data_IF_111957032135
#
_entry.id   IF_111957032135
#
_cell.length_a   1.000
_cell.length_b   1.000
_cell.length_c   1.000
_cell.angle_alpha   90.00
_cell.angle_beta   90.00
_cell.angle_gamma   90.00
#
_symmetry.space_group_name_H-M   'P 1'
#
loop_
_entity.id
_entity.type
_entity.pdbx_description
1 polymer ?
#
# COMPACT_ATOMS: atom_id res chain seq x y z
N UNK A 1 -16.97 3.18 -9.49
CA UNK A 1 -16.13 1.65 -9.30
C UNK A 1 -14.88 2.26 -8.11
N UNK A 2 -13.95 1.44 -7.85
CA UNK A 2 -12.71 1.67 -6.72
C UNK A 2 -11.67 0.76 -7.50
N UNK A 3 -10.24 1.47 -7.59
CA UNK A 3 -9.02 0.64 -7.95
C UNK A 3 -8.19 0.97 -7.58
N UNK A 4 -7.10 -0.28 -7.50
CA UNK A 4 -6.36 -0.42 -6.48
C UNK A 4 -6.02 -1.78 -7.02
N UNK A 5 -4.40 -1.84 -6.75
CA UNK A 5 -3.45 -2.74 -7.20
C UNK A 5 -2.80 -3.12 -5.74
N UNK A 6 -2.85 -4.64 -5.98
CA UNK A 6 -2.45 -5.65 -4.86
C UNK A 6 -1.29 -6.09 -4.52
N UNK A 7 -0.24 -5.71 -5.27
CA UNK A 7 1.32 -6.53 -5.25
C UNK A 7 1.87 -6.86 -3.88
N UNK A 8 1.86 -8.30 -3.49
CA UNK A 8 2.15 -8.82 -2.89
C UNK A 8 3.91 -9.39 -3.05
N UNK A 9 4.89 -9.09 -2.06
CA UNK A 9 6.75 -9.71 -2.13
C UNK A 9 7.11 -10.13 -1.26
N UNK A 10 7.71 -10.88 -1.17
CA UNK A 10 8.07 -11.85 -0.25
C UNK A 10 8.96 -10.91 0.78
N UNK A 11 8.44 -10.58 2.31
CA UNK A 11 9.25 -10.12 3.00
C UNK A 11 9.62 -11.17 4.59
N UNK A 12 10.47 -11.78 4.08
CA UNK A 12 11.23 -12.72 5.47
C UNK A 12 11.22 -12.00 6.26
N UNK A 13 11.30 -12.25 8.04
CA UNK A 13 11.41 -11.77 9.07
C UNK A 13 12.56 -10.82 9.07
N UNK A 14 12.63 -9.80 9.71
CA UNK A 14 13.54 -8.81 9.79
C UNK A 14 13.36 -7.46 8.40
N UNK A 15 12.61 -7.45 7.08
CA UNK A 15 12.18 -7.07 6.35
C UNK A 15 11.70 -5.78 6.84
N UNK A 16 11.94 -4.72 6.17
CA UNK A 16 11.48 -3.45 6.54
C UNK A 16 10.79 -2.50 5.42
N UNK A 17 9.92 -2.01 5.92
CA UNK A 17 8.82 -1.00 5.02
C UNK A 17 9.50 0.19 5.39
N UNK A 18 9.68 0.98 3.89
CA UNK A 18 9.84 2.88 4.43
C UNK A 18 9.63 3.28 3.35
N UNK A 19 9.06 4.34 3.58
CA UNK A 19 8.43 5.87 2.92
C UNK A 19 9.08 6.74 2.52
N UNK A 20 8.98 7.10 1.35
CA UNK A 20 10.28 8.73 1.17
C UNK A 20 10.00 10.01 2.28
N UNK A 21 8.61 9.80 3.34
CA UNK A 21 8.40 10.69 4.33
C UNK A 21 7.99 10.40 5.41
N UNK A 22 8.14 10.70 6.25
CA UNK A 22 7.86 10.34 7.86
C UNK A 22 6.63 9.81 8.04
N UNK A 23 5.40 9.02 7.45
CA UNK A 23 4.06 8.87 7.58
C UNK A 23 3.45 7.78 8.05
N UNK A 24 4.45 6.90 8.21
CA UNK A 24 3.97 5.28 9.01
C UNK A 24 3.88 5.33 10.12
N UNK A 25 3.14 4.66 11.21
CA UNK A 25 3.07 4.58 12.27
C UNK A 25 4.03 5.16 13.35
N UNK A 26 3.67 5.98 14.14
CA UNK A 26 4.56 6.39 14.99
C UNK A 26 5.51 8.10 13.95
N UNK A 27 4.79 8.60 13.14
CA UNK A 27 5.40 9.98 12.19
C UNK A 27 7.17 9.67 11.48
N UNK A 28 7.31 7.78 11.55
CA UNK A 28 8.40 7.48 11.04
C UNK A 28 8.56 7.37 8.93
N UNK A 29 9.33 7.29 8.57
CA UNK A 29 9.79 6.80 7.46
C UNK A 29 10.13 5.09 7.40
N UNK A 30 9.91 4.68 8.71
CA UNK A 30 10.34 3.34 8.70
C UNK A 30 9.60 2.10 9.59
N UNK A 31 9.06 1.24 8.94
CA UNK A 31 8.28 0.20 9.87
C UNK A 31 8.50 -1.51 9.66
N UNK A 32 9.60 -1.62 10.72
CA UNK A 32 10.06 -3.20 10.45
C UNK A 32 8.45 -4.04 10.33
N UNK A 33 8.87 -5.35 10.18
CA UNK A 33 7.78 -6.85 9.99
C UNK A 33 7.91 -7.14 11.06
N UNK A 34 7.15 -7.58 11.95
CA UNK A 34 7.06 -8.16 12.93
C UNK A 34 6.08 -9.26 12.87
N UNK A 35 5.77 -10.23 13.59
CA UNK A 35 4.47 -10.93 13.84
C UNK A 35 3.84 -9.78 14.34
N UNK A 36 2.00 -10.01 14.15
CA UNK A 36 1.20 -9.33 14.48
C UNK A 36 0.86 -8.39 13.85
N UNK A 37 1.78 -7.60 13.07
CA UNK A 37 2.01 -6.21 12.70
C UNK A 37 0.35 -5.71 12.13
N UNK A 38 -0.45 -6.89 11.28
CA UNK A 38 -1.21 -6.45 10.74
C UNK A 38 -2.66 -7.37 11.77
N UNK A 39 -2.29 -7.82 12.60
CA UNK A 39 -3.92 -8.56 12.98
C UNK A 39 -4.59 -7.67 13.36
N UNK A 40 -4.50 -5.88 13.51
CA UNK A 40 -5.20 -4.99 13.50
C UNK A 40 -6.11 -4.88 11.68
N UNK A 41 -5.84 -5.73 11.07
CA UNK A 41 -5.70 -5.14 9.78
C UNK A 41 -4.79 -4.40 8.82
N UNK A 42 -4.63 -3.77 7.83
CA UNK A 42 -4.03 -2.92 7.15
C UNK A 42 -3.41 -1.95 7.74
N UNK A 43 -2.34 -1.10 7.32
CA UNK A 43 -1.82 0.15 7.62
C UNK A 43 -2.37 0.86 6.26
N UNK A 44 -3.55 1.79 6.92
CA UNK A 44 -4.02 2.53 5.62
C UNK A 44 -3.14 4.53 5.87
N UNK A 45 -2.67 4.55 4.74
CA UNK A 45 -2.31 6.15 4.23
C UNK A 45 -3.77 6.85 3.43
N UNK A 46 -4.18 7.62 4.13
CA UNK A 46 -4.60 8.53 3.29
C UNK A 46 -3.95 9.87 2.84
N UNK A 47 -4.12 9.76 1.34
CA UNK A 47 -3.54 11.19 0.74
C UNK A 47 -1.80 11.32 1.15
N UNK A 48 -1.33 10.12 0.65
CA UNK A 48 0.09 9.82 1.07
C UNK A 48 1.17 10.63 0.60
N UNK A 49 1.64 11.44 1.62
CA UNK A 49 2.46 11.92 1.16
C UNK A 49 3.99 12.22 0.17
N UNK A 50 4.59 10.71 0.31
CA UNK A 50 5.21 9.57 -0.16
C UNK A 50 4.81 9.55 -1.92
N UNK A 51 6.22 9.94 -3.13
CA UNK A 51 5.83 9.63 -3.93
C UNK A 51 6.26 7.59 -4.34
N UNK A 52 6.67 7.35 -3.05
CA UNK A 52 7.35 5.35 -2.97
C UNK A 52 7.13 5.03 -1.84
N UNK A 53 6.65 3.99 -1.45
CA UNK A 53 7.10 2.90 -0.56
C UNK A 53 7.92 1.62 -0.49
N UNK A 54 8.67 1.61 0.11
CA UNK A 54 9.89 0.29 -0.56
C UNK A 54 10.01 -0.42 0.43
N UNK A 55 9.94 -1.95 0.38
CA UNK A 55 10.42 -3.39 0.94
C UNK A 55 11.76 -3.52 0.51
N UNK A 56 12.52 -3.18 1.78
CA UNK A 56 13.74 -3.85 2.07
C UNK A 56 13.90 -4.93 2.46
N UNK A 57 14.60 -6.24 2.29
CA UNK A 57 14.76 -7.36 2.99
C UNK A 57 16.50 -7.25 3.39
N UNK A 58 17.22 -7.81 4.00
CA UNK A 58 17.97 -8.10 5.02
C UNK A 58 19.41 -9.08 4.08
N UNK A 59 18.61 -9.73 2.91
CA UNK A 59 19.87 -9.78 2.09
C UNK A 59 20.23 -8.86 0.97
N UNK A 60 19.65 -7.82 0.85
CA UNK A 60 20.16 -6.97 0.49
C UNK A 60 19.00 -6.42 -0.51
N UNK A 61 18.18 -7.47 -0.86
CA UNK A 61 17.13 -7.37 -2.42
C UNK A 61 16.26 -6.31 -1.85
N UNK A 62 15.51 -5.27 -2.72
CA UNK A 62 14.57 -4.66 -2.41
C UNK A 62 13.08 -4.28 -3.58
N UNK A 63 12.32 -3.66 -3.20
CA UNK A 63 11.11 -3.52 -3.93
C UNK A 63 10.84 -1.84 -3.63
N UNK A 64 10.32 -1.45 -4.67
CA UNK A 64 9.57 0.39 -4.93
C UNK A 64 8.47 0.52 -5.80
N UNK A 65 7.32 0.65 -4.88
CA UNK A 65 5.94 1.03 -5.48
C UNK A 65 5.99 2.62 -5.94
N UNK A 66 5.37 3.01 -6.47
CA UNK A 66 5.51 4.14 -7.00
C UNK A 66 3.73 4.22 -5.93
N UNK A 67 3.31 5.85 -5.92
CA UNK A 67 2.36 5.77 -4.91
C UNK A 67 1.92 7.15 -5.62
N UNK A 68 2.25 7.67 -6.29
CA UNK A 68 1.73 9.04 -6.88
C UNK A 68 0.65 8.83 -7.87
N UNK A 69 -0.30 9.84 -7.81
CA UNK A 69 -1.88 9.20 -8.14
C UNK A 69 -2.63 8.59 -7.83
N UNK A 70 -2.09 8.16 -6.32
CA UNK A 70 -3.18 7.06 -5.56
C UNK A 70 -3.37 8.18 -4.25
N UNK A 71 -5.09 8.12 -4.06
CA UNK A 71 -5.38 8.77 -2.83
C UNK A 71 -5.27 8.06 -1.59
N UNK A 72 -4.75 6.34 -1.59
CA UNK A 72 -4.88 5.88 -0.70
C UNK A 72 -3.84 4.90 -1.04
N UNK A 73 -2.86 4.63 0.24
CA UNK A 73 -1.81 3.35 0.16
C UNK A 73 -1.78 2.27 1.32
N UNK A 74 -2.01 0.77 1.31
CA UNK A 74 -2.26 0.57 2.16
C UNK A 74 -1.35 -0.42 2.22
N UNK A 75 -0.52 -0.90 3.35
CA UNK A 75 0.36 -2.09 3.58
C UNK A 75 -0.22 -3.01 4.54
N UNK A 76 -0.23 -4.35 3.80
CA UNK A 76 -0.97 -5.16 4.15
C UNK A 76 0.00 -6.58 4.34
N UNK A 77 -0.59 -7.44 5.11
CA UNK A 77 0.02 -8.82 5.48
C UNK A 77 -0.88 -9.90 6.06
N UNK A 78 -0.70 -10.80 6.17
CA UNK A 78 -1.62 -11.73 6.66
C UNK A 78 -1.16 -11.60 8.28
N UNK A 79 -2.41 -12.10 9.15
CA UNK A 79 -2.41 -11.73 10.27
C UNK A 79 -1.43 -13.03 10.85
N UNK A 80 -1.04 -12.64 12.54
CA UNK A 80 0.19 -13.43 12.78
C UNK A 80 1.77 -13.27 12.10
N UNK A 81 2.60 -14.25 11.80
CA UNK A 81 3.58 -14.37 11.05
C UNK A 81 3.14 -14.28 9.52
N UNK A 82 3.91 -13.35 8.55
CA UNK A 82 3.43 -13.34 7.34
C UNK A 82 4.90 -13.17 6.69
N UNK A 83 5.18 -14.24 6.04
CA UNK A 83 6.41 -14.44 4.93
C UNK A 83 6.16 -13.26 3.72
N UNK A 84 5.34 -12.35 3.22
CA UNK A 84 4.99 -11.59 2.38
C UNK A 84 4.67 -10.44 2.96
N UNK A 85 4.46 -9.21 2.02
CA UNK A 85 3.79 -7.92 2.86
C UNK A 85 3.02 -7.34 0.88
N UNK A 86 2.16 -6.60 1.17
CA UNK A 86 1.05 -6.07 0.36
C UNK A 86 1.46 -4.73 0.18
N UNK A 87 2.36 -3.86 -0.75
CA UNK A 87 1.94 -2.52 -1.09
C UNK A 87 1.70 -2.12 -2.14
N UNK A 88 0.27 -1.27 -1.42
CA UNK A 88 -1.26 -1.60 -2.54
C UNK A 88 -1.29 0.00 -2.26
N UNK A 89 -0.90 0.85 -3.77
CA UNK A 89 -1.76 2.10 -3.80
C UNK A 89 -3.31 1.74 -4.34
N UNK A 90 -3.65 2.90 -3.77
CA UNK A 90 -5.11 2.91 -4.12
C UNK A 90 -5.67 4.10 -4.33
N UNK A 91 -6.69 3.89 -5.57
CA UNK A 91 -7.45 5.42 -6.09
C UNK A 91 -8.28 6.13 -4.60
N UNK A 92 -9.26 4.81 -3.86
CA UNK A 92 -9.90 5.08 -2.97
C UNK A 92 -9.89 4.19 -1.88
N UNK A 93 -10.55 4.30 -0.45
CA UNK A 93 -10.96 3.59 0.27
C UNK A 93 -11.68 2.46 0.30
N UNK A 94 -11.46 1.37 0.62
CA UNK A 94 -12.23 -0.09 0.27
C UNK A 94 -12.80 -0.59 1.92
N UNK A 95 -13.46 0.47 1.96
CA UNK A 95 -14.40 0.67 3.36
C UNK A 95 -15.54 0.27 3.72
N UNK A 96 -16.18 0.15 5.16
CA UNK A 96 -17.88 -0.18 4.46
C UNK A 96 -18.86 0.74 3.83
N UNK A 97 -19.95 0.39 4.07
CA UNK A 97 -20.42 1.41 3.24
C UNK A 97 -20.94 1.42 1.58
N UNK A 98 -21.84 2.04 0.88
CA UNK A 98 -22.43 1.99 -0.70
C UNK A 98 -20.96 1.79 -1.10
N UNK A 99 -20.52 1.63 -2.44
CA UNK A 99 -19.81 1.99 -3.37
C UNK A 99 -19.57 3.07 -4.09
N UNK A 100 -20.83 3.97 -4.09
CA UNK A 100 -20.95 5.35 -4.36
C UNK A 100 -20.59 6.28 -3.50
N UNK A 101 -20.67 6.21 -2.12
CA UNK A 101 -20.39 7.44 -1.02
C UNK A 101 -19.08 6.92 -0.81
N UNK A 102 -18.38 5.95 -0.67
CA UNK A 102 -17.02 5.52 -0.50
C UNK A 102 -15.52 6.12 -0.97
N UNK A 103 -15.11 7.24 -0.06
CA UNK A 103 -14.07 8.12 -0.65
C UNK A 103 -13.27 7.38 -1.28
N UNK A 104 -12.76 8.68 -2.65
CA UNK A 104 -11.99 8.07 -3.65
C UNK A 104 -12.75 7.43 -4.59
N UNK A 105 -14.10 7.19 -4.83
CA UNK A 105 -14.97 6.11 -5.54
C UNK A 105 -15.38 6.69 -6.69
N UNK A 106 -14.82 6.10 -8.06
CA UNK A 106 -14.70 6.97 -9.18
C UNK A 106 -16.41 6.82 -9.76
N UNK A 107 -17.32 7.62 -10.39
CA UNK A 107 -18.30 6.76 -10.87
C UNK A 107 -18.11 7.43 -12.55
N UNK A 108 -18.20 6.41 -13.30
CA UNK A 108 -18.09 6.89 -14.93
C UNK A 108 -19.62 6.14 -15.48
N UNK A 109 -19.27 7.88 -15.99
CA UNK A 109 -20.87 8.02 -17.20
C UNK A 109 -20.92 6.76 -18.59
N UNK A 110 -21.74 6.54 -19.23
CA UNK A 110 -21.80 5.72 -20.27
C UNK A 110 -20.41 6.41 -21.14
N UNK A 111 -19.40 5.72 -21.95
CA UNK A 111 -18.52 5.70 -22.93
C UNK A 111 -17.54 6.43 -22.21
N UNK A 112 -17.57 6.99 -20.40
CA UNK A 112 -16.21 7.11 -20.02
C UNK A 112 -15.23 6.46 -19.36
N UNK A 113 -14.01 6.29 -19.41
CA UNK A 113 -12.45 5.23 -18.99
C UNK A 113 -12.08 5.65 -17.89
N UNK A 114 -11.42 5.07 -17.07
CA UNK A 114 -10.47 5.39 -16.29
C UNK A 114 -9.18 4.14 -16.58
N UNK A 115 -8.21 5.20 -16.26
CA UNK A 115 -6.80 4.08 -16.81
C UNK A 115 -6.14 4.56 -15.45
N UNK A 116 -5.12 3.63 -14.89
CA UNK A 116 -4.32 3.37 -14.16
C UNK A 116 -3.28 2.47 -14.30
N UNK A 117 -1.50 3.12 -13.43
CA UNK A 117 -1.09 2.04 -14.02
C UNK A 117 0.02 1.91 -12.50
N UNK A 118 0.70 1.20 -12.34
CA UNK A 118 1.49 0.22 -11.18
C UNK A 118 3.06 0.32 -11.70
N UNK A 119 3.60 1.38 -10.96
CA UNK A 119 5.27 0.85 -11.46
C UNK A 119 6.36 0.22 -9.93
N UNK A 120 6.58 -0.35 -10.62
CA UNK A 120 7.47 -1.21 -9.76
C UNK A 120 8.79 -1.32 -9.81
N UNK A 121 9.85 -1.09 -9.24
CA UNK A 121 11.18 -1.09 -9.49
C UNK A 121 11.80 -2.51 -8.36
N UNK A 122 12.49 -3.44 -8.68
CA UNK A 122 13.68 -4.17 -8.73
C UNK A 122 15.17 -3.64 -8.04
N UNK A 123 15.18 -3.60 -7.30
CA UNK A 123 16.90 -3.41 -6.61
C UNK A 123 17.48 -5.19 -6.40
#
# INVERSE_FOLDING_TARGET
LQLGFHPGFLAPRGSVLRAERPELPGDTDALRLRPGLFDAGSVDLEKPKSAWFRLERGDGGAVTVDARGFGWFLLWGAPGETPFVCLEPWQGYAGPGALPERPGAVMLRPGESLSAALKVRLE
#
